data_IF_820716665277
#
_entry.id   IF_820716665277
#
_cell.length_a   1.000
_cell.length_b   1.000
_cell.length_c   1.000
_cell.angle_alpha   90.00
_cell.angle_beta   90.00
_cell.angle_gamma   90.00
#
_symmetry.space_group_name_H-M   'P 1'
#
loop_
_entity.id
_entity.type
_entity.pdbx_description
1 polymer ?
#
# COMPACT_ATOMS: atom_id res chain seq x y z
N UNK A 1 -10.00 -30.11 8.02
CA UNK A 1 -9.68 -30.31 6.52
C UNK A 1 -8.00 -30.28 6.11
N UNK A 2 -7.87 -31.37 5.18
CA UNK A 2 -6.20 -31.18 4.58
C UNK A 2 -6.27 -31.31 2.94
N UNK A 3 -5.25 -30.45 2.75
CA UNK A 3 -5.53 -30.47 1.01
C UNK A 3 -4.21 -31.48 0.66
N UNK A 4 -5.15 -32.65 -0.06
CA UNK A 4 -4.79 -34.04 -0.85
C UNK A 4 -4.13 -33.76 -2.65
N UNK A 5 -3.72 -32.20 -3.09
CA UNK A 5 -3.19 -32.02 -4.18
C UNK A 5 -1.73 -32.40 -3.58
N UNK A 6 -1.68 -32.54 -5.62
CA UNK A 6 -0.07 -33.49 -5.74
C UNK A 6 0.73 -32.04 -5.88
N UNK A 7 0.55 -30.29 -5.58
CA UNK A 7 0.95 -29.63 -6.06
C UNK A 7 0.65 -28.14 -5.00
N UNK A 8 1.35 -27.16 -5.04
CA UNK A 8 1.09 -26.14 -3.86
C UNK A 8 -0.24 -25.62 -4.39
N UNK A 9 -0.94 -25.19 -3.50
CA UNK A 9 -2.01 -23.64 -3.64
C UNK A 9 -1.80 -22.98 -3.52
N UNK A 10 -1.19 -22.12 -4.24
CA UNK A 10 -0.56 -20.57 -4.07
C UNK A 10 -0.95 -19.44 -3.87
N UNK A 11 -1.65 -18.36 -3.15
CA UNK A 11 -2.06 -17.51 -3.89
C UNK A 11 -1.52 -15.92 -3.00
N UNK A 12 -1.71 -14.74 -3.65
CA UNK A 12 -1.39 -13.82 -3.11
C UNK A 12 -2.48 -13.21 -2.25
N UNK A 13 -2.44 -12.29 -1.17
CA UNK A 13 -3.47 -11.94 -0.67
C UNK A 13 -3.59 -10.57 -0.97
N UNK A 14 -4.64 -9.45 -1.64
CA UNK A 14 -4.69 -8.50 -2.06
C UNK A 14 -5.83 -7.75 -2.04
N UNK A 15 -6.33 -7.13 -0.88
CA UNK A 15 -7.87 -6.70 -0.89
C UNK A 15 -7.86 -5.61 -1.24
N UNK A 16 -9.40 -5.30 -1.34
CA UNK A 16 -9.74 -3.67 -1.94
C UNK A 16 -9.96 -3.00 -0.71
N UNK A 17 -9.03 -2.01 -0.57
CA UNK A 17 -9.06 -1.15 0.42
C UNK A 17 -9.43 0.51 0.29
N UNK A 18 -10.54 0.90 0.11
CA UNK A 18 -11.05 2.33 -0.52
C UNK A 18 -10.05 3.16 0.25
N UNK A 19 -10.12 4.70 -0.34
CA UNK A 19 -9.18 5.66 0.20
C UNK A 19 -10.20 6.19 1.48
N UNK A 20 -9.96 6.49 2.50
CA UNK A 20 -10.42 7.17 3.47
C UNK A 20 -9.34 7.04 4.37
N UNK A 21 -9.66 8.23 5.50
CA UNK A 21 -8.95 8.87 6.71
C UNK A 21 -7.62 7.55 7.63
N UNK A 22 -8.74 6.68 7.80
CA UNK A 22 -7.66 5.38 8.21
C UNK A 22 -7.08 4.57 7.61
N UNK A 23 -7.86 4.35 6.13
CA UNK A 23 -6.44 3.74 5.33
C UNK A 23 -5.40 4.58 4.83
N UNK A 24 -5.14 6.22 4.50
CA UNK A 24 -4.56 6.87 4.76
C UNK A 24 -3.27 6.88 5.81
N UNK A 25 -4.01 7.08 6.91
CA UNK A 25 -2.90 6.71 7.87
C UNK A 25 -2.17 5.10 8.25
N UNK A 26 -2.72 4.31 7.67
CA UNK A 26 -2.45 3.18 7.64
C UNK A 26 -1.09 3.11 6.62
N UNK A 27 -1.75 3.91 5.21
CA UNK A 27 -0.84 3.88 3.62
C UNK A 27 0.91 4.73 3.77
N UNK A 28 0.99 5.65 5.17
CA UNK A 28 1.97 6.15 5.91
C UNK A 28 2.72 5.19 6.42
N UNK A 29 2.19 4.42 6.91
CA UNK A 29 3.27 3.29 7.83
C UNK A 29 3.51 2.13 7.12
N UNK A 30 2.60 2.01 6.27
CA UNK A 30 2.89 0.65 4.79
C UNK A 30 4.15 1.19 4.18
N UNK A 31 4.38 2.95 3.43
CA UNK A 31 5.21 3.38 2.55
C UNK A 31 6.49 3.20 3.56
N UNK A 32 6.66 3.49 4.62
CA UNK A 32 7.39 3.76 5.51
C UNK A 32 8.17 1.72 5.59
N UNK A 33 7.14 0.84 5.59
CA UNK A 33 7.72 -0.38 6.31
C UNK A 33 7.76 -1.01 5.06
N UNK A 34 7.44 -0.65 3.75
CA UNK A 34 8.10 -0.99 2.24
C UNK A 34 9.23 -0.20 2.03
N UNK A 35 9.75 1.08 2.56
CA UNK A 35 10.67 1.12 2.11
C UNK A 35 12.06 0.60 2.85
N UNK A 36 11.86 0.22 3.85
CA UNK A 36 12.67 -0.56 4.89
C UNK A 36 12.84 -1.53 4.44
N UNK A 37 11.92 -2.12 4.11
CA UNK A 37 11.52 -3.80 3.89
C UNK A 37 11.81 -4.43 5.30
N UNK A 38 10.69 -3.64 6.27
CA UNK A 38 10.31 -4.36 7.73
C UNK A 38 8.82 -4.99 7.31
N UNK A 39 8.26 -5.79 8.17
CA UNK A 39 6.93 -6.28 8.35
C UNK A 39 6.30 -5.21 8.16
N UNK A 40 4.89 -5.00 7.57
CA UNK A 40 3.87 -3.69 8.09
C UNK A 40 3.25 -4.21 9.44
N UNK A 41 2.56 -3.16 10.04
CA UNK A 41 2.65 -2.78 11.20
C UNK A 41 1.27 -3.85 11.63
N UNK A 42 0.98 -4.67 11.24
CA UNK A 42 -0.54 -5.52 11.69
C UNK A 42 0.02 -6.96 11.74
N UNK A 43 1.53 -7.31 11.13
CA UNK A 43 1.92 -8.57 11.07
C UNK A 43 3.00 -8.56 12.43
N UNK A 44 3.43 -9.88 12.75
CA UNK A 44 4.06 -10.10 13.60
C UNK A 44 5.97 -9.03 12.90
N UNK A 45 6.58 -8.15 14.15
CA UNK A 45 7.64 -7.44 13.60
C UNK A 45 9.14 -7.76 13.18
N UNK A 46 10.12 -7.60 12.83
CA UNK A 46 11.33 -8.36 12.92
C UNK A 46 11.76 -7.39 11.65
N UNK A 47 13.26 -8.10 11.29
CA UNK A 47 13.81 -7.78 10.25
C UNK A 47 13.40 -7.76 8.77
N UNK A 48 11.90 -8.63 8.93
CA UNK A 48 11.66 -8.84 7.53
C UNK A 48 12.37 -9.32 6.62
N UNK A 49 12.26 -8.61 5.29
CA UNK A 49 13.00 -9.13 3.92
C UNK A 49 14.16 -8.05 3.50
N UNK A 50 14.11 -6.84 4.66
CA UNK A 50 15.51 -5.71 4.55
C UNK A 50 16.86 -6.35 4.42
N UNK A 51 17.19 -7.21 4.37
CA UNK A 51 18.55 -7.83 4.10
C UNK A 51 18.23 -9.08 2.71
N UNK A 52 17.43 -8.79 1.91
CA UNK A 52 16.89 -10.14 1.33
C UNK A 52 17.12 -9.30 -0.21
N UNK A 53 18.27 -9.89 -0.94
CA UNK A 53 18.92 -9.80 -2.20
C UNK A 53 17.63 -10.12 -3.14
N UNK A 54 17.21 -9.20 -4.28
CA UNK A 54 16.19 -8.67 -5.09
C UNK A 54 15.33 -8.44 -4.52
N UNK A 55 14.94 -7.68 -3.05
CA UNK A 55 13.44 -7.56 -2.68
C UNK A 55 13.16 -6.22 -3.68
N UNK A 56 12.12 -5.99 -3.94
CA UNK A 56 10.98 -4.93 -4.70
C UNK A 56 11.36 -3.81 -3.47
N UNK A 57 11.69 -2.74 -4.49
CA UNK A 57 11.85 -1.10 -3.73
C UNK A 57 10.96 0.05 -4.74
N UNK A 58 10.62 1.04 -3.97
CA UNK A 58 10.13 2.05 -5.01
C UNK A 58 10.46 2.33 -6.17
N UNK A 59 11.35 1.98 -6.34
CA UNK A 59 12.02 1.94 -8.09
C UNK A 59 11.68 0.80 -8.92
N UNK A 60 11.07 -0.02 -8.33
CA UNK A 60 10.00 -0.90 -9.29
C UNK A 60 8.59 -0.28 -9.42
N UNK A 61 7.97 0.46 -8.71
CA UNK A 61 6.50 1.41 -8.87
C UNK A 61 6.65 2.42 -10.29
N UNK A 62 6.27 1.74 -11.23
CA UNK A 62 6.83 2.67 -12.76
C UNK A 62 5.12 3.34 -12.95
N UNK A 63 4.09 2.92 -12.29
CA UNK A 63 3.15 4.01 -12.89
C UNK A 63 2.91 4.91 -12.21
N UNK A 64 2.30 5.76 -12.41
CA UNK A 64 1.15 7.05 -11.33
C UNK A 64 0.62 6.22 -10.42
N UNK A 65 0.02 5.68 -11.22
CA UNK A 65 -1.03 5.11 -10.24
C UNK A 65 -1.03 4.09 -9.19
N UNK A 66 0.18 3.18 -9.65
CA UNK A 66 0.99 2.69 -8.41
C UNK A 66 1.75 3.22 -7.29
N UNK A 67 2.10 4.19 -7.41
CA UNK A 67 2.92 5.59 -7.14
C UNK A 67 1.53 5.81 -6.07
N UNK A 68 0.44 6.50 -6.19
CA UNK A 68 -0.37 6.94 -5.43
C UNK A 68 -1.06 5.76 -4.51
N UNK A 69 -1.30 4.61 -5.18
CA UNK A 69 -1.63 3.42 -4.10
C UNK A 69 -0.64 3.28 -3.10
N UNK A 70 0.65 3.61 -3.38
CA UNK A 70 1.76 3.26 -2.30
C UNK A 70 2.29 4.59 -1.44
N UNK A 71 1.92 5.61 -1.87
CA UNK A 71 1.31 6.64 -0.83
C UNK A 71 3.08 7.77 -1.29
N UNK A 72 3.43 7.23 -2.82
CA UNK A 72 4.60 7.89 -3.58
C UNK A 72 4.76 8.92 -3.82
N UNK A 73 3.24 9.15 -4.33
CA UNK A 73 2.65 10.38 -4.85
C UNK A 73 1.27 10.83 -4.59
N UNK A 74 0.73 12.41 -4.76
CA UNK A 74 -0.01 12.64 -4.19
C UNK A 74 -1.67 11.86 -4.98
N UNK A 75 -2.62 11.91 -4.58
CA UNK A 75 -4.18 11.36 -4.99
C UNK A 75 -4.55 12.49 -5.75
N UNK A 76 -5.00 12.62 -7.08
CA UNK A 76 -5.67 13.19 -8.21
C UNK A 76 -6.92 13.57 -8.05
N UNK A 77 -7.21 14.70 -7.69
CA UNK A 77 -8.71 15.27 -7.98
C UNK A 77 -9.15 15.31 -9.78
N UNK A 78 -10.31 14.82 -9.65
CA UNK A 78 -11.04 14.58 -11.00
C UNK A 78 -11.99 15.65 -11.15
N UNK A 79 -12.49 16.46 -12.46
CA UNK A 79 -13.42 17.25 -12.76
C UNK A 79 -14.72 16.61 -12.06
N UNK A 80 -15.15 15.29 -12.44
CA UNK A 80 -16.47 14.62 -12.28
C UNK A 80 -16.20 14.71 -10.77
N UNK A 81 -15.83 14.35 -10.11
CA UNK A 81 -15.88 14.21 -8.62
C UNK A 81 -16.67 14.89 -7.99
N UNK A 82 -17.67 14.16 -7.01
CA UNK A 82 -18.24 14.33 -6.03
C UNK A 82 -17.64 15.86 -4.79
N UNK A 83 -18.26 16.21 -4.19
CA UNK A 83 -17.56 17.36 -3.14
C UNK A 83 -16.78 16.28 -2.13
N UNK A 84 -17.35 14.92 -1.65
CA UNK A 84 -16.85 14.35 -0.62
C UNK A 84 -15.45 12.81 -0.96
N UNK A 85 -15.68 12.88 -2.52
CA UNK A 85 -14.40 12.41 -3.22
C UNK A 85 -13.36 13.45 -2.93
N UNK A 86 -13.12 14.76 -3.45
CA UNK A 86 -12.33 15.92 -3.19
C UNK A 86 -12.35 16.04 -1.85
N UNK A 87 -12.84 16.01 -1.16
CA UNK A 87 -12.35 16.15 0.28
C UNK A 87 -11.69 15.46 0.54
N UNK A 88 -11.83 13.66 0.44
CA UNK A 88 -11.28 12.71 1.21
C UNK A 88 -10.10 12.77 0.57
N UNK A 89 -9.88 12.94 -0.76
CA UNK A 89 -8.16 13.19 -1.55
C UNK A 89 -7.58 14.37 -0.41
N UNK A 90 -7.86 15.18 -0.69
CA UNK A 90 -7.28 16.24 -0.32
C UNK A 90 -7.30 16.13 1.55
N UNK A 91 -7.82 15.13 2.17
CA UNK A 91 -7.33 15.13 3.14
C UNK A 91 -6.59 14.10 3.54
N UNK A 92 -6.57 13.05 2.49
CA UNK A 92 -5.88 12.02 2.52
C UNK A 92 -4.26 12.12 1.97
N UNK A 93 -3.84 13.03 1.09
CA UNK A 93 -2.30 14.07 0.71
C UNK A 93 -1.71 14.77 1.81
N UNK A 94 -3.06 15.01 2.76
CA UNK A 94 -2.47 16.35 4.21
C UNK A 94 -1.88 15.02 4.59
N UNK A 95 -2.87 13.47 4.87
CA UNK A 95 -2.31 12.65 5.81
C UNK A 95 -0.76 12.16 5.42
N UNK A 96 -0.44 11.95 4.09
CA UNK A 96 0.64 11.70 3.32
C UNK A 96 1.58 12.45 3.65
N UNK A 97 1.16 13.66 3.97
CA UNK A 97 2.38 15.01 3.93
C UNK A 97 2.65 14.49 1.97
N UNK A 98 2.05 14.70 1.04
CA UNK A 98 1.90 14.90 -0.51
C UNK A 98 1.31 16.19 -1.05
#
# INVERSE_FOLDING_TARGET
PIHGGQSDSSVFYIPAAPLCDVNAEYLVRQRHSFEYGIPAPDFPGGKGESNHIGRATTKCVNTVEGKRTMGLEPFEIKPHMTSGEKETILHANTILNL
#
